data_IF_871720017783
#
_entry.id   IF_871720017783
#
_cell.length_a   1.000
_cell.length_b   1.000
_cell.length_c   1.000
_cell.angle_alpha   90.00
_cell.angle_beta   90.00
_cell.angle_gamma   90.00
#
_symmetry.space_group_name_H-M   'P 1'
#
loop_
_entity.id
_entity.type
_entity.pdbx_description
1 polymer ?
#
# COMPACT_ATOMS: atom_id res chain seq x y z
N UNK A 1 -10.82 25.72 -43.63
CA UNK A 1 -11.13 25.46 -44.91
C UNK A 1 -12.70 24.81 -44.89
N UNK A 2 -13.68 25.68 -45.41
CA UNK A 2 -15.27 25.57 -45.31
C UNK A 2 -15.60 25.35 -46.56
N UNK A 3 -16.35 24.50 -46.95
CA UNK A 3 -17.24 23.88 -47.75
C UNK A 3 -18.75 23.38 -46.98
N UNK A 4 -19.37 24.06 -47.28
CA UNK A 4 -20.82 23.80 -48.46
C UNK A 4 -21.13 21.94 -48.49
N UNK A 5 -22.47 22.42 -48.40
CA UNK A 5 -23.29 22.32 -49.19
C UNK A 5 -24.71 21.94 -49.05
N UNK A 6 -26.52 22.55 -49.41
CA UNK A 6 -26.71 21.62 -49.48
C UNK A 6 -28.23 21.10 -49.07
N UNK A 7 -29.49 21.02 -48.23
CA UNK A 7 -30.71 21.79 -49.40
C UNK A 7 -31.10 20.98 -50.08
N UNK A 8 -32.10 20.92 -49.53
CA UNK A 8 -33.70 19.91 -49.93
C UNK A 8 -33.99 18.95 -51.17
N UNK A 9 -34.82 18.51 -50.30
CA UNK A 9 -35.99 17.41 -51.20
C UNK A 9 -37.23 17.50 -50.96
N UNK A 10 -38.26 18.00 -51.13
CA UNK A 10 -39.97 17.64 -50.66
C UNK A 10 -40.09 16.47 -51.73
N UNK A 11 -40.98 15.71 -51.02
CA UNK A 11 -41.86 15.01 -51.72
C UNK A 11 -43.42 14.51 -51.15
N UNK A 12 -44.06 15.46 -51.23
CA UNK A 12 -45.38 15.16 -51.05
C UNK A 12 -46.33 13.93 -51.74
N UNK A 13 -46.54 13.15 -51.24
CA UNK A 13 -47.45 12.11 -51.45
C UNK A 13 -48.43 11.59 -50.96
N UNK A 14 -49.70 12.27 -51.23
CA UNK A 14 -51.37 11.95 -50.93
C UNK A 14 -51.38 10.09 -51.15
N UNK A 15 -51.81 9.11 -50.31
CA UNK A 15 -52.49 8.34 -50.82
C UNK A 15 -53.07 7.48 -49.45
N UNK A 16 -54.25 7.78 -49.85
CA UNK A 16 -55.59 6.36 -49.58
C UNK A 16 -55.94 5.86 -47.83
N UNK A 17 -56.89 6.39 -47.43
CA UNK A 17 -57.76 5.69 -46.53
C UNK A 17 -57.63 4.18 -46.69
N UNK A 18 -57.24 3.44 -45.97
CA UNK A 18 -57.97 2.20 -46.25
C UNK A 18 -58.47 1.65 -44.63
N UNK A 19 -59.78 2.02 -44.45
CA UNK A 19 -60.31 1.41 -43.24
C UNK A 19 -60.05 -0.10 -42.50
N UNK A 20 -59.17 -0.78 -41.91
CA UNK A 20 -58.98 -2.08 -41.66
C UNK A 20 -58.96 -1.89 -40.01
N UNK A 21 -60.35 -2.37 -39.80
CA UNK A 21 -60.52 -3.01 -38.55
C UNK A 21 -59.91 -3.70 -38.21
N UNK A 22 -58.27 -3.74 -37.34
CA UNK A 22 -57.87 -4.59 -36.71
C UNK A 22 -58.78 -4.81 -35.30
N UNK A 23 -59.20 -5.99 -35.18
CA UNK A 23 -59.33 -6.73 -33.46
C UNK A 23 -57.67 -6.47 -32.93
N UNK A 24 -58.66 -5.48 -31.94
CA UNK A 24 -57.01 -5.85 -31.05
C UNK A 24 -57.36 -6.53 -29.74
N UNK A 25 -56.77 -8.06 -30.20
CA UNK A 25 -56.76 -9.04 -29.26
C UNK A 25 -55.83 -8.99 -28.40
N UNK A 26 -56.41 -7.70 -27.19
CA UNK A 26 -55.61 -7.68 -25.91
C UNK A 26 -55.31 -9.06 -25.62
N UNK A 27 -53.99 -9.67 -25.97
CA UNK A 27 -52.72 -9.70 -25.05
C UNK A 27 -52.91 -9.31 -23.65
N UNK A 28 -53.49 -10.16 -22.83
CA UNK A 28 -53.35 -10.12 -21.58
C UNK A 28 -51.87 -10.35 -21.01
N UNK A 29 -50.98 -9.25 -20.94
CA UNK A 29 -49.89 -9.38 -19.75
C UNK A 29 -49.96 -9.95 -18.69
N UNK A 30 -49.27 -11.52 -19.38
CA UNK A 30 -49.06 -12.54 -17.67
C UNK A 30 -48.26 -11.37 -16.94
N UNK A 31 -48.51 -10.51 -16.12
CA UNK A 31 -47.55 -10.61 -15.09
C UNK A 31 -46.91 -11.04 -14.38
N UNK A 32 -45.67 -11.55 -14.75
CA UNK A 32 -45.22 -12.88 -14.02
C UNK A 32 -44.81 -11.79 -12.81
N UNK A 33 -45.52 -12.32 -11.37
CA UNK A 33 -45.27 -12.00 -10.29
C UNK A 33 -43.70 -11.90 -9.76
N UNK A 34 -43.44 -10.62 -9.69
CA UNK A 34 -42.48 -10.05 -9.40
C UNK A 34 -42.53 -10.65 -7.71
N UNK A 35 -41.69 -11.79 -7.50
CA UNK A 35 -41.44 -12.41 -6.04
C UNK A 35 -40.27 -11.36 -5.92
N UNK A 36 -40.46 -10.38 -4.98
CA UNK A 36 -39.44 -9.21 -4.11
C UNK A 36 -38.91 -9.90 -3.01
N UNK A 37 -37.50 -9.58 -2.83
CA UNK A 37 -36.62 -10.26 -1.27
C UNK A 37 -37.74 -9.72 -0.03
N UNK A 38 -37.65 -10.93 0.49
CA UNK A 38 -38.41 -10.64 1.98
C UNK A 38 -37.67 -9.43 2.53
N UNK A 39 -38.00 -8.83 3.66
CA UNK A 39 -37.25 -7.93 4.56
C UNK A 39 -36.69 -8.29 5.46
N UNK A 40 -36.92 -9.89 5.90
CA UNK A 40 -36.43 -10.45 6.39
C UNK A 40 -35.10 -11.27 6.31
N UNK A 41 -35.08 -11.87 5.03
CA UNK A 41 -34.02 -12.08 3.78
C UNK A 41 -32.74 -11.01 4.25
N UNK A 42 -33.36 -9.65 3.89
CA UNK A 42 -32.40 -9.04 3.61
C UNK A 42 -31.37 -8.34 5.50
N UNK A 43 -32.45 -8.51 6.08
CA UNK A 43 -32.17 -8.61 7.55
C UNK A 43 -31.16 -9.68 8.06
N UNK A 44 -31.41 -11.16 7.48
CA UNK A 44 -30.35 -12.02 7.91
C UNK A 44 -29.22 -11.84 6.79
N UNK A 45 -28.79 -11.66 5.81
CA UNK A 45 -27.94 -11.30 4.85
C UNK A 45 -26.86 -9.97 5.62
N UNK A 46 -27.99 -9.03 5.97
CA UNK A 46 -26.63 -7.86 6.74
C UNK A 46 -26.22 -8.46 8.35
N UNK A 47 -27.20 -9.39 8.70
CA UNK A 47 -26.81 -9.75 10.22
C UNK A 47 -25.06 -10.94 9.62
N UNK A 48 -25.12 -11.31 8.79
CA UNK A 48 -24.16 -11.89 8.85
C UNK A 48 -22.86 -11.44 8.12
N UNK A 49 -23.57 -10.49 6.81
CA UNK A 49 -22.14 -9.62 6.71
C UNK A 49 -21.54 -9.03 7.73
N UNK A 50 -22.64 -8.19 8.51
CA UNK A 50 -21.89 -7.56 10.26
C UNK A 50 -20.69 -8.02 10.84
N UNK A 51 -20.82 -9.37 11.11
CA UNK A 51 -20.06 -10.90 11.24
C UNK A 51 -18.72 -10.93 10.93
N UNK A 52 -18.95 -10.99 9.51
CA UNK A 52 -17.83 -11.47 8.49
C UNK A 52 -17.16 -10.35 8.31
N UNK A 53 -17.38 -9.04 8.27
CA UNK A 53 -17.08 -7.82 8.77
C UNK A 53 -15.90 -7.25 9.88
N UNK A 54 -16.48 -7.71 11.22
CA UNK A 54 -16.03 -7.46 12.19
C UNK A 54 -15.12 -8.30 12.41
N UNK A 55 -14.56 -9.35 11.84
CA UNK A 55 -13.30 -10.20 12.04
C UNK A 55 -12.29 -9.91 10.57
N UNK A 56 -13.27 -9.90 9.19
CA UNK A 56 -12.11 -9.54 8.52
C UNK A 56 -11.37 -8.13 8.02
N UNK A 57 -11.84 -6.86 8.66
CA UNK A 57 -11.41 -5.73 8.98
C UNK A 57 -10.09 -5.76 9.53
N UNK A 58 -10.08 -6.17 10.86
CA UNK A 58 -8.89 -6.13 11.59
C UNK A 58 -7.74 -6.56 10.83
N UNK A 59 -8.15 -7.85 10.64
CA UNK A 59 -7.02 -8.70 9.73
C UNK A 59 -6.64 -8.30 8.36
N UNK A 60 -7.40 -7.85 7.20
CA UNK A 60 -6.99 -6.62 6.23
C UNK A 60 -6.20 -5.63 6.89
N UNK A 61 -6.58 -5.25 7.84
CA UNK A 61 -5.65 -3.38 8.48
C UNK A 61 -4.24 -4.19 9.07
N UNK A 62 -4.12 -5.73 8.99
CA UNK A 62 -2.65 -5.93 9.95
C UNK A 62 -2.10 -6.33 8.52
N UNK A 63 -2.48 -7.03 7.30
CA UNK A 63 -1.83 -7.41 6.51
C UNK A 63 -1.78 -5.81 5.29
N UNK A 64 -2.11 -5.14 5.44
CA UNK A 64 -1.89 -3.89 5.06
C UNK A 64 -0.57 -3.52 5.51
N UNK A 65 -0.63 -3.38 6.93
CA UNK A 65 0.68 -2.64 7.56
C UNK A 65 2.26 -3.57 7.24
N UNK A 66 1.92 -5.05 7.56
CA UNK A 66 3.00 -5.85 7.17
C UNK A 66 3.48 -5.81 5.25
N UNK A 67 2.49 -5.23 4.40
CA UNK A 67 2.88 -4.58 3.16
C UNK A 67 3.58 -3.55 3.05
N UNK A 68 2.64 -2.53 3.87
CA UNK A 68 3.60 -1.23 4.09
C UNK A 68 4.99 -1.68 5.00
N UNK A 69 5.17 -1.96 5.83
CA UNK A 69 6.73 -2.66 6.71
C UNK A 69 7.35 -3.11 5.43
N UNK A 70 7.55 -4.01 4.68
CA UNK A 70 8.04 -4.47 3.25
C UNK A 70 8.55 -3.51 2.59
N UNK A 71 7.97 -2.25 2.85
CA UNK A 71 8.66 -1.17 1.71
C UNK A 71 9.53 -0.42 2.56
N UNK A 72 9.24 -0.35 3.91
CA UNK A 72 10.61 0.12 4.39
C UNK A 72 12.11 -0.77 4.79
N UNK A 73 11.60 -2.26 5.00
CA UNK A 73 12.52 -3.34 4.93
C UNK A 73 13.49 -2.96 3.47
N UNK A 74 12.95 -3.01 2.46
CA UNK A 74 13.41 -2.89 1.01
C UNK A 74 14.12 -1.80 0.45
N UNK A 75 13.60 0.18 0.98
CA UNK A 75 14.69 0.70 0.88
C UNK A 75 15.54 0.80 1.57
N UNK A 76 15.32 0.48 3.31
CA UNK A 76 16.68 0.10 4.09
C UNK A 76 17.62 -0.81 3.50
N UNK A 77 17.17 -2.00 3.56
CA UNK A 77 18.06 -3.27 2.57
C UNK A 77 18.69 -3.04 1.38
N UNK A 78 18.19 -1.60 0.34
CA UNK A 78 18.82 -1.52 -0.57
C UNK A 78 20.25 -0.47 -0.31
N UNK A 79 20.46 -0.19 0.66
CA UNK A 79 21.65 0.73 1.48
C UNK A 79 23.08 -0.17 2.30
N UNK A 80 22.49 -1.55 2.01
CA UNK A 80 23.60 -2.60 2.80
C UNK A 80 24.63 -2.20 2.13
N UNK A 81 24.69 -2.91 0.70
CA UNK A 81 25.81 -2.68 -0.26
C UNK A 81 26.58 -1.18 0.18
N UNK A 82 26.56 -0.29 -0.01
CA UNK A 82 27.03 0.74 0.17
C UNK A 82 27.67 1.24 1.29
N UNK A 83 26.92 0.82 2.75
CA UNK A 83 27.19 0.78 4.11
C UNK A 83 28.17 0.07 4.27
N UNK A 84 28.23 -1.21 3.49
CA UNK A 84 29.64 -2.16 3.96
C UNK A 84 30.46 -2.02 3.32
N UNK A 85 30.26 -1.26 1.75
CA UNK A 85 31.33 -0.90 1.44
C UNK A 85 32.11 0.11 1.97
N UNK A 86 31.63 1.24 1.89
CA UNK A 86 31.81 2.35 2.85
C UNK A 86 32.69 2.32 4.14
N UNK A 87 32.24 1.38 5.07
CA UNK A 87 32.34 0.59 5.95
C UNK A 87 33.96 -0.19 5.80
N UNK A 88 33.93 -1.18 5.28
CA UNK A 88 35.35 -1.75 4.45
C UNK A 88 36.13 -0.79 4.38
N UNK A 89 36.21 0.50 3.54
CA UNK A 89 37.07 1.22 3.13
C UNK A 89 37.45 2.24 3.74
N UNK A 90 36.63 2.80 4.96
CA UNK A 90 37.06 3.95 5.70
C UNK A 90 37.22 3.58 7.73
N UNK A 91 36.87 2.36 7.50
CA UNK A 91 36.36 1.76 9.18
C UNK A 91 35.22 2.58 9.92
N UNK A 92 34.83 3.34 9.36
CA UNK A 92 33.97 3.93 9.81
C UNK A 92 32.68 4.09 8.92
N UNK A 93 31.28 4.46 10.08
CA UNK A 93 29.94 4.16 9.69
C UNK A 93 29.43 5.75 8.77
N UNK A 94 29.12 5.30 7.31
CA UNK A 94 28.91 6.53 6.44
C UNK A 94 27.73 7.37 7.33
N UNK A 95 27.60 8.66 7.14
CA UNK A 95 26.27 9.34 7.54
C UNK A 95 25.46 10.31 7.16
N UNK A 96 24.26 9.78 6.57
CA UNK A 96 23.69 10.56 5.06
C UNK A 96 22.56 11.54 5.93
N UNK A 97 22.82 11.87 7.38
CA UNK A 97 21.97 12.90 7.75
C UNK A 97 21.99 14.31 7.37
N UNK A 98 23.09 15.04 6.61
CA UNK A 98 23.38 16.41 6.05
C UNK A 98 23.46 16.36 4.71
N UNK A 99 23.08 15.11 3.89
CA UNK A 99 23.74 15.06 2.48
C UNK A 99 24.35 13.59 2.42
N UNK A 100 24.31 13.41 1.12
CA UNK A 100 24.55 12.14 0.43
C UNK A 100 26.18 12.35 0.73
N UNK A 101 26.37 10.74 0.76
CA UNK A 101 27.99 10.42 1.74
C UNK A 101 28.06 8.91 0.75
N UNK A 102 29.21 8.52 0.20
CA UNK A 102 29.81 7.53 0.56
C UNK A 102 28.87 6.65 -0.94
N UNK A 103 28.54 7.26 -2.24
CA UNK A 103 27.27 7.22 -3.06
C UNK A 103 25.77 6.64 -2.39
N UNK A 104 25.62 6.91 -0.87
CA UNK A 104 24.42 7.10 -0.69
C UNK A 104 23.67 7.97 -0.26
N UNK A 105 22.49 8.66 -0.95
CA UNK A 105 21.45 9.63 -1.12
C UNK A 105 21.60 10.14 0.46
N UNK A 106 21.23 11.72 0.45
CA UNK A 106 21.00 12.09 1.76
C UNK A 106 19.19 11.27 2.15
N UNK A 107 19.43 11.22 3.57
CA UNK A 107 18.47 10.87 4.31
C UNK A 107 16.77 10.95 3.46
N UNK A 108 16.67 12.21 3.28
CA UNK A 108 14.88 12.49 2.90
C UNK A 108 15.04 11.72 1.26
N UNK A 109 15.76 12.33 0.68
CA UNK A 109 15.99 11.42 -0.96
C UNK A 109 15.70 10.25 -1.05
N UNK A 110 15.70 9.48 -0.27
CA UNK A 110 15.46 7.85 0.09
C UNK A 110 14.19 7.93 0.98
N UNK A 111 13.02 7.94 0.02
CA UNK A 111 11.43 8.17 0.38
C UNK A 111 10.73 6.82 -0.52
N UNK A 112 9.29 6.72 0.25
CA UNK A 112 8.89 5.59 -0.51
C UNK A 112 6.77 6.55 -0.35
N UNK A 113 6.07 5.51 -0.82
CA UNK A 113 4.67 5.51 -0.28
C UNK A 113 4.55 5.58 1.22
N UNK A 114 5.08 4.81 1.62
CA UNK A 114 5.04 4.40 3.44
C UNK A 114 6.04 5.08 4.03
N UNK A 115 7.60 5.11 3.77
CA UNK A 115 8.87 5.40 4.03
C UNK A 115 9.06 6.85 4.12
N UNK A 116 9.22 7.80 4.93
CA UNK A 116 9.01 9.06 5.46
C UNK A 116 10.75 9.38 4.61
N UNK A 117 11.79 8.82 5.08
CA UNK A 117 13.29 8.98 4.63
C UNK A 117 13.88 7.26 5.53
N UNK A 118 15.16 7.33 4.92
CA UNK A 118 16.00 6.69 5.22
C UNK A 118 17.49 7.13 5.80
N UNK A 119 17.60 6.74 6.59
CA UNK A 119 18.77 7.56 7.56
C UNK A 119 19.72 6.33 7.60
N UNK A 120 21.06 6.53 7.21
CA UNK A 120 22.39 5.51 7.60
C UNK A 120 23.29 6.16 8.59
N UNK A 121 23.95 5.93 9.36
CA UNK A 121 24.62 5.93 10.83
C UNK A 121 25.08 5.57 11.17
N UNK A 122 25.17 5.56 12.72
CA UNK A 122 25.64 4.52 13.94
C UNK A 122 26.93 4.76 14.08
N UNK A 123 27.74 3.92 15.33
CA UNK A 123 28.95 4.57 15.38
C UNK A 123 29.66 3.00 15.25
N UNK A 124 31.04 3.26 14.67
CA UNK A 124 31.73 2.00 14.12
C UNK A 124 32.17 1.19 14.99
N UNK A 125 32.76 0.46 14.77
CA UNK A 125 33.54 -0.98 15.93
C UNK A 125 34.30 -1.78 15.16
N UNK A 126 35.05 -2.18 15.69
CA UNK A 126 35.75 -3.62 15.15
C UNK A 126 34.42 -4.59 14.29
N UNK A 127 33.60 -5.03 15.13
CA UNK A 127 32.54 -5.80 14.63
C UNK A 127 31.33 -5.23 13.85
N UNK A 128 31.42 -4.31 13.47
CA UNK A 128 30.51 -3.34 12.72
C UNK A 128 29.90 -1.95 13.23
N UNK A 129 28.25 -1.88 13.75
CA UNK A 129 27.81 -1.17 14.30
C UNK A 129 27.26 0.00 13.49
N UNK A 130 27.31 -0.28 11.89
CA UNK A 130 26.49 0.77 11.20
C UNK A 130 25.15 0.51 11.00
N UNK A 131 23.87 1.20 11.09
CA UNK A 131 22.66 1.32 11.00
C UNK A 131 21.97 2.02 10.06
N UNK A 132 20.75 1.44 9.21
CA UNK A 132 20.36 1.89 8.17
C UNK A 132 18.82 2.19 9.02
N UNK A 133 18.10 3.05 9.39
CA UNK A 133 17.00 3.33 10.12
C UNK A 133 15.95 4.03 8.76
N UNK A 134 14.96 3.02 8.16
CA UNK A 134 13.76 3.55 7.58
C UNK A 134 12.67 3.89 8.31
N UNK A 135 12.31 5.33 8.45
CA UNK A 135 11.18 6.10 9.26
C UNK A 135 10.03 6.02 8.40
N UNK A 136 9.02 5.20 8.71
CA UNK A 136 7.53 5.08 8.55
C UNK A 136 6.69 7.01 8.74
N UNK A 137 6.39 6.84 7.33
CA UNK A 137 5.70 8.48 7.76
C UNK A 137 4.45 8.72 9.01
N UNK A 138 4.27 9.93 9.66
CA UNK A 138 3.14 10.24 10.54
C UNK A 138 2.26 9.99 10.10
N UNK A 139 1.37 10.05 8.50
CA UNK A 139 0.36 10.09 8.66
C UNK A 139 -0.05 9.21 6.93
N UNK A 140 -1.49 9.32 6.51
CA UNK A 140 -1.25 8.06 5.73
C UNK A 140 -0.99 6.58 5.30
N UNK A 141 -0.66 6.01 6.36
CA UNK A 141 -0.45 5.03 6.71
C UNK A 141 -1.18 3.91 7.45
N UNK A 142 -0.67 2.31 7.87
CA UNK A 142 -1.51 2.14 8.84
C UNK A 142 -0.85 2.11 10.47
N UNK A 143 -2.06 3.01 11.39
CA UNK A 143 -1.61 2.71 12.32
C UNK A 143 -0.78 2.22 13.34
N UNK A 144 -0.33 1.29 13.16
CA UNK A 144 0.46 0.31 13.63
C UNK A 144 2.08 0.73 13.27
N UNK A 145 2.11 1.59 12.23
CA UNK A 145 3.34 1.98 11.43
C UNK A 145 3.39 3.35 11.97
N UNK A 146 2.51 4.04 12.17
CA UNK A 146 2.62 5.51 11.94
C UNK A 146 3.95 6.15 13.38
N UNK A 147 4.86 6.51 13.08
CA UNK A 147 5.78 7.24 13.81
C UNK A 147 6.83 6.20 14.06
N UNK A 148 6.91 4.94 13.74
CA UNK A 148 7.01 3.61 14.02
C UNK A 148 8.98 3.81 13.08
N UNK A 149 9.82 2.58 13.22
CA UNK A 149 11.02 2.42 12.11
C UNK A 149 11.20 1.30 12.45
N UNK A 150 11.67 0.94 11.14
CA UNK A 150 12.49 -0.11 10.51
C UNK A 150 14.44 -0.16 11.26
N UNK A 151 15.21 -0.62 11.61
CA UNK A 151 16.48 -0.07 11.73
C UNK A 151 17.27 -1.88 11.76
N UNK A 152 18.26 -1.82 10.55
CA UNK A 152 19.40 -2.76 10.21
C UNK A 152 20.81 -2.24 10.35
N UNK A 153 21.26 -3.14 11.71
CA UNK A 153 22.52 -3.16 12.36
C UNK A 153 23.26 -4.04 12.10
N UNK A 154 24.31 -3.04 11.08
CA UNK A 154 25.59 -4.02 10.73
C UNK A 154 26.50 -4.71 11.87
N UNK A 155 26.71 -6.13 11.65
CA UNK A 155 27.56 -6.97 13.08
C UNK A 155 28.51 -8.06 11.78
N UNK A 156 29.50 -8.64 12.58
CA UNK A 156 30.62 -9.60 12.42
C UNK A 156 30.96 -9.20 11.24
N UNK A 157 31.52 -7.68 11.03
CA UNK A 157 32.70 -7.04 10.21
C UNK A 157 34.47 -7.98 10.34
N UNK A 158 34.25 -7.89 12.17
CA UNK A 158 35.92 -8.32 12.03
C UNK A 158 36.19 -9.74 11.40
N UNK A 159 34.99 -10.40 11.29
CA UNK A 159 35.08 -12.46 10.81
C UNK A 159 35.31 -12.36 9.74
N UNK A 160 35.40 -11.42 8.69
CA UNK A 160 35.50 -11.24 7.19
C UNK A 160 34.34 -11.38 6.40
N UNK A 161 33.00 -11.38 7.43
CA UNK A 161 31.67 -11.57 6.63
C UNK A 161 30.72 -10.24 7.17
N UNK A 162 29.56 -10.10 6.77
CA UNK A 162 28.57 -8.75 7.21
C UNK A 162 27.11 -9.93 7.62
N UNK A 163 26.93 -9.19 8.96
CA UNK A 163 25.85 -10.03 9.57
C UNK A 163 24.42 -8.57 9.30
N UNK A 164 23.33 -8.98 9.29
CA UNK A 164 22.58 -7.74 9.27
C UNK A 164 21.34 -7.94 10.23
N UNK A 165 21.39 -7.60 11.80
CA UNK A 165 20.08 -7.66 12.81
C UNK A 165 19.30 -6.77 12.11
N UNK A 166 17.85 -7.40 11.70
CA UNK A 166 16.44 -6.54 12.03
C UNK A 166 15.59 -6.53 13.09
N UNK A 167 15.79 -4.78 13.18
CA UNK A 167 14.96 -4.84 14.91
C UNK A 167 13.75 -3.42 14.00
N UNK A 168 12.68 -3.53 14.94
CA UNK A 168 11.53 -2.64 14.46
C UNK A 168 10.88 -2.13 15.92
N UNK A 169 10.68 -0.52 15.81
CA UNK A 169 9.88 -0.01 16.69
C UNK A 169 7.80 -0.56 16.58
N UNK A 170 7.77 -0.59 15.64
CA UNK A 170 6.79 -1.72 15.31
C UNK A 170 6.40 -3.08 15.98
N UNK A 171 4.79 -2.99 16.41
CA UNK A 171 4.24 -4.66 16.98
C UNK A 171 5.30 -5.42 16.19
N UNK A 172 5.40 -6.63 16.75
CA UNK A 172 5.68 -8.03 16.93
C UNK A 172 4.89 -9.07 15.10
N UNK A 173 3.17 -8.16 15.34
CA UNK A 173 2.40 -8.83 14.83
C UNK A 173 2.82 -8.13 12.64
N UNK A 174 3.27 -6.92 12.52
CA UNK A 174 3.44 -6.63 11.81
C UNK A 174 5.21 -6.80 11.08
N UNK A 175 5.86 -7.50 11.80
CA UNK A 175 7.28 -7.81 11.58
C UNK A 175 7.32 -9.06 10.53
N UNK A 176 8.14 -8.72 9.63
CA UNK A 176 8.51 -10.72 8.92
C UNK A 176 9.44 -11.31 10.25
N UNK A 177 9.55 -12.35 10.03
CA UNK A 177 10.64 -13.65 11.12
C UNK A 177 11.80 -12.76 11.19
N UNK A 178 12.14 -12.50 10.22
CA UNK A 178 13.94 -12.05 10.42
C UNK A 178 14.11 -10.24 11.11
N UNK A 179 12.60 -9.89 11.48
CA UNK A 179 12.93 -8.97 12.20
C UNK A 179 12.47 -9.05 13.57
N UNK A 180 12.99 -8.41 14.83
CA UNK A 180 12.62 -8.77 16.03
C UNK A 180 12.20 -7.03 16.79
N UNK A 181 11.27 -7.22 17.15
CA UNK A 181 10.60 -5.81 17.82
C UNK A 181 11.61 -5.50 18.53
N UNK A 182 12.07 -4.08 19.02
CA UNK A 182 13.05 -3.34 20.18
C UNK A 182 12.19 -3.74 21.18
N UNK A 183 12.90 -4.07 22.19
CA UNK A 183 11.68 -4.12 23.45
C UNK A 183 11.10 -3.10 24.04
N UNK A 184 10.30 -2.20 23.72
CA UNK A 184 9.98 -0.31 24.40
C UNK A 184 9.98 -1.08 25.65
N UNK A 185 10.57 -0.49 26.38
CA UNK A 185 10.79 -0.12 27.92
C UNK A 185 8.92 0.44 27.76
N UNK A 186 8.30 -0.75 28.67
CA UNK A 186 6.90 -0.54 28.69
C UNK A 186 6.69 0.56 30.17
N UNK A 187 6.44 2.08 29.29
CA UNK A 187 5.94 2.87 30.23
C UNK A 187 4.92 2.03 30.76
N UNK A 188 4.84 2.19 31.88
CA UNK A 188 2.90 1.91 32.59
C UNK A 188 2.39 3.35 32.70
#
# INVERSE_FOLDING_TARGET
>A
MQTSSNAVHSHVHSHVQGHVHRHVQGRGRRHAAQRGFSLIELMIVVAIIGILAGIAIPQYQDYVARSQFSEGINLASGQKAAVTEAFSYAGSCPNNASGAVDGIPGATSISGSYVKNVQVGGTATESGGCTITANFKDDGIARGLTGRHVKLTMGNADKGSVTWKCESSADKKYLPKACTQLSQARGK
#
